data_IF_401951935086
#
_entry.id   IF_401951935086
#
_cell.length_a   1.000
_cell.length_b   1.000
_cell.length_c   1.000
_cell.angle_alpha   90.00
_cell.angle_beta   90.00
_cell.angle_gamma   90.00
#
_symmetry.space_group_name_H-M   'P 1'
#
loop_
_entity.id
_entity.type
_entity.pdbx_description
1 polymer ?
#
# COMPACT_ATOMS: atom_id res chain seq x y z
N UNK A 1 -2.15 -66.09 -10.11
CA UNK A 1 -1.90 -64.47 -10.61
C UNK A 1 -2.56 -63.95 -10.04
N UNK A 2 -2.26 -63.10 -9.15
CA UNK A 2 -2.65 -62.06 -8.14
C UNK A 2 -1.76 -60.80 -8.95
N UNK A 3 -2.82 -60.08 -9.40
CA UNK A 3 -2.12 -58.46 -9.92
C UNK A 3 -2.82 -57.58 -8.63
N UNK A 4 -1.61 -57.41 -8.35
CA UNK A 4 -2.06 -55.84 -7.54
C UNK A 4 -1.77 -54.75 -8.00
N UNK A 5 -2.62 -54.00 -8.49
CA UNK A 5 -2.51 -52.51 -8.83
C UNK A 5 -1.83 -51.79 -8.36
N UNK A 6 -0.86 -51.35 -8.30
CA UNK A 6 -0.39 -49.68 -7.53
C UNK A 6 -0.70 -48.58 -8.79
N UNK A 7 -2.14 -48.46 -7.66
CA UNK A 7 -2.42 -46.64 -7.81
C UNK A 7 -1.87 -45.66 -7.00
N UNK A 8 -1.07 -44.95 -8.27
CA UNK A 8 0.26 -44.03 -8.14
C UNK A 8 -0.59 -42.45 -7.51
N UNK A 9 -0.74 -42.19 -6.33
CA UNK A 9 -1.14 -40.94 -5.99
C UNK A 9 -0.28 -40.05 -6.15
N UNK A 10 -0.80 -39.26 -7.55
CA UNK A 10 -0.17 -37.99 -7.82
C UNK A 10 -0.41 -36.97 -6.72
N UNK A 11 0.38 -36.26 -6.12
CA UNK A 11 -0.26 -35.31 -5.42
C UNK A 11 -0.18 -33.63 -6.15
N UNK A 12 -2.05 -33.56 -6.70
CA UNK A 12 -1.97 -32.28 -7.10
C UNK A 12 -1.37 -31.31 -6.10
N UNK A 13 0.20 -30.75 -6.76
CA UNK A 13 0.73 -29.22 -6.38
C UNK A 13 -0.34 -28.11 -6.82
N UNK A 14 -1.36 -28.02 -6.25
CA UNK A 14 -2.68 -26.66 -6.07
C UNK A 14 -1.49 -25.61 -6.09
N UNK A 15 -1.05 -24.94 -7.11
CA UNK A 15 -0.35 -23.58 -7.17
C UNK A 15 -1.08 -22.51 -6.98
N UNK A 16 -1.29 -22.36 -5.71
CA UNK A 16 -2.37 -21.43 -4.76
C UNK A 16 -1.56 -19.76 -5.20
N UNK A 17 -2.75 -19.14 -5.41
CA UNK A 17 -2.99 -17.82 -6.60
C UNK A 17 -2.29 -16.77 -4.98
N UNK A 18 -1.61 -16.15 -5.68
CA UNK A 18 -0.65 -14.87 -4.90
C UNK A 18 -2.20 -14.08 -4.57
N UNK A 19 -1.71 -13.88 -3.21
CA UNK A 19 -2.97 -12.97 -2.57
C UNK A 19 -3.02 -11.51 -3.30
N UNK A 20 -4.31 -11.33 -3.94
CA UNK A 20 -4.67 -10.10 -4.90
C UNK A 20 -5.58 -9.42 -3.67
N UNK A 21 -5.33 -8.20 -4.48
CA UNK A 21 -6.21 -7.21 -3.38
C UNK A 21 -7.87 -7.54 -3.68
N UNK A 22 -8.63 -7.49 -2.78
CA UNK A 22 -9.54 -7.64 -2.92
C UNK A 22 -10.26 -7.21 -4.67
N UNK A 23 -11.01 -8.04 -5.34
CA UNK A 23 -10.95 -8.58 -6.70
C UNK A 23 -11.34 -7.03 -7.48
N UNK A 24 -11.96 -6.10 -6.35
CA UNK A 24 -12.79 -4.59 -7.04
C UNK A 24 -11.97 -3.49 -6.85
N UNK A 25 -10.61 -3.36 -6.00
CA UNK A 25 -10.55 -2.44 -5.81
C UNK A 25 -8.77 -1.83 -6.22
N UNK A 26 -8.39 -2.74 -6.35
CA UNK A 26 -6.81 -2.76 -7.18
C UNK A 26 -5.84 -2.34 -6.41
N UNK A 27 -4.67 -2.76 -6.62
CA UNK A 27 -3.28 -2.39 -5.76
C UNK A 27 -2.97 -1.38 -5.18
N UNK A 28 -2.53 -0.96 -4.41
CA UNK A 28 -1.45 0.85 -4.49
C UNK A 28 -0.24 0.40 -4.71
N UNK A 29 0.20 1.58 -5.37
CA UNK A 29 1.88 1.41 -5.57
C UNK A 29 1.80 2.54 -5.32
N UNK A 30 3.43 2.48 -4.91
CA UNK A 30 4.64 3.76 -4.79
C UNK A 30 4.78 4.10 -6.18
N UNK A 31 4.53 5.48 -6.57
CA UNK A 31 4.94 5.85 -7.88
C UNK A 31 6.42 6.49 -8.59
N UNK A 32 7.28 6.24 -9.57
CA UNK A 32 8.02 7.01 -9.18
C UNK A 32 7.88 7.46 -11.53
N UNK A 33 8.27 8.62 -11.49
CA UNK A 33 8.81 9.20 -13.13
C UNK A 33 9.91 8.42 -13.91
N UNK A 34 9.43 7.90 -14.83
CA UNK A 34 10.64 7.36 -15.55
C UNK A 34 11.22 8.81 -16.32
N UNK A 35 12.55 8.80 -15.62
CA UNK A 35 13.73 9.79 -16.29
C UNK A 35 14.53 9.07 -17.80
N UNK A 36 13.97 8.18 -18.01
CA UNK A 36 14.92 6.91 -19.56
C UNK A 36 14.47 8.63 -20.39
N UNK A 37 15.71 8.79 -21.36
CA UNK A 37 15.28 9.50 -22.20
C UNK A 37 15.22 9.20 -23.81
N UNK A 38 13.93 7.97 -23.75
CA UNK A 38 14.27 7.45 -25.21
C UNK A 38 12.48 7.70 -25.70
N UNK A 39 12.14 7.43 -26.90
CA UNK A 39 11.12 7.52 -27.91
C UNK A 39 9.61 7.26 -26.89
N UNK A 40 9.15 7.87 -26.37
CA UNK A 40 7.36 7.69 -25.88
C UNK A 40 6.66 7.27 -26.91
N UNK A 41 6.07 5.97 -26.29
CA UNK A 41 5.71 5.71 -25.01
C UNK A 41 6.72 4.30 -24.29
N UNK A 42 8.03 4.02 -24.97
CA UNK A 42 8.90 2.99 -24.33
C UNK A 42 9.38 4.08 -22.84
N UNK A 43 9.39 4.92 -22.76
CA UNK A 43 10.30 5.67 -21.58
C UNK A 43 9.42 6.90 -21.35
N UNK A 44 9.58 7.84 -20.37
CA UNK A 44 9.16 8.91 -19.93
C UNK A 44 7.22 8.85 -19.36
N UNK A 45 7.41 7.48 -18.89
CA UNK A 45 5.73 7.13 -18.63
C UNK A 45 6.61 7.12 -16.90
N UNK A 46 5.45 6.19 -16.05
CA UNK A 46 6.11 6.15 -14.72
C UNK A 46 5.93 4.26 -14.61
N UNK A 47 7.13 4.16 -13.64
CA UNK A 47 7.30 3.30 -12.43
C UNK A 47 6.50 2.91 -11.31
N UNK A 48 5.68 1.90 -11.27
CA UNK A 48 5.41 1.68 -10.22
C UNK A 48 5.43 0.51 -9.76
N UNK A 49 5.83 0.83 -8.16
CA UNK A 49 6.33 -0.25 -7.17
C UNK A 49 5.40 -0.73 -6.23
N UNK A 50 4.46 -1.88 -6.31
CA UNK A 50 3.63 -2.38 -5.46
C UNK A 50 4.26 -2.21 -4.00
N UNK A 51 3.23 -1.61 -3.08
CA UNK A 51 3.75 -1.50 -1.76
C UNK A 51 3.26 -2.95 -0.64
N UNK A 52 4.02 -3.38 -0.13
CA UNK A 52 3.66 -4.41 0.93
C UNK A 52 3.71 -5.76 0.31
N UNK A 53 4.40 -6.32 -0.75
CA UNK A 53 4.31 -7.43 -1.70
C UNK A 53 5.06 -8.52 -0.76
N UNK A 54 4.32 -9.80 -1.03
CA UNK A 54 4.66 -11.02 -0.88
C UNK A 54 4.96 -12.07 -1.43
N UNK A 55 6.22 -12.67 -0.89
CA UNK A 55 6.06 -14.03 -1.47
C UNK A 55 5.48 -14.80 -0.43
N UNK A 56 4.99 -16.31 -1.07
CA UNK A 56 4.16 -17.28 -0.62
C UNK A 56 3.92 -18.32 0.26
N UNK A 57 4.90 -17.67 1.39
CA UNK A 57 4.81 -18.32 2.86
C UNK A 57 4.36 -17.53 3.63
N UNK A 58 3.69 -16.90 4.63
CA UNK A 58 3.41 -16.50 5.53
C UNK A 58 2.64 -17.16 6.52
N UNK A 59 2.94 -17.54 7.91
CA UNK A 59 2.47 -18.71 8.32
C UNK A 59 1.59 -17.65 9.81
N UNK A 60 1.67 -15.95 9.79
CA UNK A 60 1.06 -15.58 10.62
C UNK A 60 0.96 -14.34 10.19
N UNK A 61 0.52 -12.92 10.64
CA UNK A 61 0.14 -11.69 10.92
C UNK A 61 1.51 -10.91 10.84
N UNK A 62 2.77 -11.12 12.16
CA UNK A 62 3.91 -11.15 12.64
C UNK A 62 5.02 -11.07 11.49
N UNK A 63 5.15 -11.97 10.47
CA UNK A 63 5.62 -12.72 9.17
C UNK A 63 5.30 -11.79 8.20
N UNK A 64 4.16 -11.57 8.25
CA UNK A 64 3.70 -10.52 7.32
C UNK A 64 3.85 -9.50 7.39
N UNK A 65 3.77 -8.93 8.59
CA UNK A 65 5.12 -7.43 8.77
C UNK A 65 5.83 -7.42 8.51
N UNK A 66 6.99 -8.81 9.25
CA UNK A 66 8.59 -8.81 8.39
C UNK A 66 9.10 -8.83 7.15
N UNK A 67 8.02 -9.38 6.14
CA UNK A 67 8.02 -10.41 5.10
C UNK A 67 8.04 -8.89 3.83
N UNK A 68 7.44 -7.81 4.23
CA UNK A 68 6.90 -6.45 3.60
C UNK A 68 7.96 -5.80 3.43
N UNK A 69 9.17 -5.75 4.08
CA UNK A 69 10.35 -5.22 4.15
C UNK A 69 11.24 -5.97 2.54
N UNK A 70 10.84 -6.43 1.87
CA UNK A 70 11.32 -7.11 0.57
C UNK A 70 11.73 -6.10 -0.16
N UNK A 71 12.83 -5.97 -1.01
CA UNK A 71 12.70 -5.63 -2.57
C UNK A 71 11.96 -5.53 -3.19
N UNK A 72 11.28 -4.82 -4.12
CA UNK A 72 9.53 -4.83 -4.94
C UNK A 72 10.16 -4.97 -6.42
N UNK A 73 9.52 -5.08 -7.14
CA UNK A 73 10.00 -5.26 -8.57
C UNK A 73 8.83 -4.06 -9.26
N UNK A 74 9.14 -3.11 -9.84
CA UNK A 74 8.89 -2.20 -10.58
C UNK A 74 8.16 -2.26 -12.05
N UNK A 75 6.98 -1.88 -12.36
CA UNK A 75 6.12 -2.03 -13.59
C UNK A 75 6.39 -0.69 -14.11
N UNK A 76 6.49 -1.10 -15.25
CA UNK A 76 6.48 0.43 -16.17
C UNK A 76 5.05 0.48 -16.74
N UNK A 77 4.15 1.69 -16.72
CA UNK A 77 3.36 1.99 -17.72
C UNK A 77 3.19 3.49 -18.32
N UNK A 78 2.44 3.06 -19.61
CA UNK A 78 2.78 4.50 -19.92
C UNK A 78 1.87 5.72 -19.86
N UNK A 79 0.85 5.49 -19.10
CA UNK A 79 -0.24 6.33 -18.72
C UNK A 79 -0.94 5.82 -17.73
N UNK A 80 -1.22 7.02 -16.98
CA UNK A 80 -1.90 6.88 -15.29
C UNK A 80 -3.59 7.48 -15.94
N UNK A 81 -4.46 6.82 -15.78
CA UNK A 81 -6.04 7.64 -15.76
C UNK A 81 -6.28 7.97 -14.68
N UNK A 82 -6.83 9.24 -14.35
CA UNK A 82 -7.28 9.76 -13.27
C UNK A 82 -8.95 10.09 -13.54
N UNK A 83 -9.64 9.40 -13.83
CA UNK A 83 -11.10 9.68 -14.20
C UNK A 83 -11.74 9.48 -13.28
N UNK A 84 -11.31 7.97 -13.00
CA UNK A 84 -12.73 7.67 -11.55
C UNK A 84 -11.99 8.09 -10.14
N UNK A 85 -10.71 9.32 -10.51
CA UNK A 85 -10.54 9.79 -9.18
C UNK A 85 -11.19 11.06 -9.21
N UNK A 86 -12.00 11.47 -10.26
CA UNK A 86 -12.75 12.36 -10.39
C UNK A 86 -12.02 13.90 -10.14
N UNK A 87 -10.54 13.91 -10.37
CA UNK A 87 -9.72 15.29 -10.58
C UNK A 87 -9.91 16.22 -11.81
N UNK A 88 -9.58 17.44 -11.48
CA UNK A 88 -9.95 18.64 -12.04
C UNK A 88 -8.32 17.98 -13.34
N UNK A 89 -7.88 19.15 -13.95
CA UNK A 89 -6.78 19.22 -14.86
C UNK A 89 -6.24 19.67 -14.23
N UNK A 90 -5.60 21.28 -13.33
CA UNK A 90 -5.06 21.43 -12.53
C UNK A 90 -4.63 20.41 -10.92
N UNK A 91 -5.20 19.97 -10.64
CA UNK A 91 -5.13 19.00 -9.63
C UNK A 91 -4.44 17.42 -10.33
N UNK A 92 -4.66 17.55 -11.48
CA UNK A 92 -3.54 16.03 -12.33
C UNK A 92 -2.35 16.75 -12.48
N UNK A 93 -1.79 17.55 -12.59
CA UNK A 93 -0.71 18.55 -12.49
C UNK A 93 0.20 18.63 -11.46
N UNK A 94 -1.29 19.16 -10.42
CA UNK A 94 -0.24 19.53 -9.01
C UNK A 94 0.15 17.71 -8.62
N UNK A 95 -0.89 16.72 -8.48
CA UNK A 95 0.01 15.67 -8.27
C UNK A 95 0.90 14.91 -9.15
N UNK A 96 0.75 15.11 -10.50
CA UNK A 96 1.92 14.50 -11.15
C UNK A 96 3.27 15.19 -11.35
N UNK A 97 3.15 16.68 -10.61
CA UNK A 97 4.28 17.63 -10.02
C UNK A 97 4.84 16.91 -8.61
N UNK A 98 4.12 16.36 -7.67
CA UNK A 98 4.37 15.85 -6.68
C UNK A 98 5.03 14.48 -6.66
N UNK A 99 4.82 13.61 -7.73
CA UNK A 99 5.27 12.65 -8.22
C UNK A 99 6.93 12.68 -8.54
N UNK A 100 7.57 14.03 -8.97
CA UNK A 100 8.50 14.06 -10.00
C UNK A 100 9.74 14.32 -8.09
N UNK A 101 9.16 14.48 -7.16
CA UNK A 101 9.44 14.83 -6.31
C UNK A 101 9.38 14.56 -4.45
N UNK A 102 8.30 14.27 -4.47
CA UNK A 102 7.71 13.52 -2.98
C UNK A 102 6.70 12.45 -3.53
N UNK A 103 6.83 11.08 -2.06
CA UNK A 103 6.07 10.09 -2.11
C UNK A 103 5.17 10.02 -2.70
N UNK A 104 4.72 9.54 -3.93
CA UNK A 104 2.86 9.18 -3.88
C UNK A 104 2.51 7.97 -3.98
N UNK A 105 1.74 7.48 -3.70
CA UNK A 105 0.85 6.34 -3.68
C UNK A 105 -0.81 6.55 -4.19
N UNK A 106 -0.46 5.75 -5.51
CA UNK A 106 -1.56 5.82 -6.64
C UNK A 106 -2.18 3.88 -6.22
N UNK A 107 -3.66 3.85 -5.76
CA UNK A 107 -4.63 2.72 -5.97
C UNK A 107 -5.19 2.40 -7.52
N UNK A 108 -5.16 1.07 -8.25
CA UNK A 108 -5.62 1.36 -9.44
C UNK A 108 -5.71 -0.39 -9.40
N UNK A 109 -6.19 -0.16 -10.64
CA UNK A 109 -5.99 -1.71 -11.75
C UNK A 109 -5.20 -1.43 -12.94
N UNK A 110 -3.93 -2.39 -12.86
CA UNK A 110 -3.36 -2.44 -14.34
C UNK A 110 -4.38 -3.02 -15.43
N UNK A 111 -4.38 -2.28 -16.37
CA UNK A 111 -4.76 -3.07 -17.97
C UNK A 111 -3.80 -2.89 -18.51
N UNK A 112 -3.76 -4.52 -19.48
CA UNK A 112 -2.81 -4.34 -20.45
C UNK A 112 -4.07 -4.18 -21.93
N UNK A 113 -3.96 -2.53 -22.28
CA UNK A 113 -4.84 -2.59 -23.59
C UNK A 113 -3.98 -3.46 -24.91
N UNK A 114 -4.39 -4.32 -25.67
CA UNK A 114 -3.88 -4.48 -26.70
C UNK A 114 -4.37 -5.40 -27.63
N UNK A 115 -4.90 -4.66 -29.08
CA UNK A 115 -5.53 -5.42 -30.30
C UNK A 115 -4.83 -4.60 -31.44
N UNK A 116 -3.96 -4.95 -32.38
CA UNK A 116 -3.78 -4.90 -33.23
C UNK A 116 -2.30 -6.35 -33.31
N UNK A 117 -2.32 -7.08 -34.65
CA UNK A 117 -1.33 -7.96 -34.89
C UNK A 117 -0.24 -7.11 -35.44
N UNK A 118 -0.05 -5.84 -35.43
CA UNK A 118 0.84 -5.35 -36.19
C UNK A 118 1.86 -4.23 -35.18
N UNK A 119 1.42 -4.36 -33.92
CA UNK A 119 2.47 -3.16 -33.06
C UNK A 119 2.63 -4.18 -31.54
N UNK A 120 3.84 -4.50 -31.48
CA UNK A 120 4.50 -5.47 -30.53
C UNK A 120 4.32 -5.36 -29.03
N UNK A 121 4.10 -3.66 -28.31
CA UNK A 121 4.28 -3.41 -27.31
C UNK A 121 2.54 -3.66 -26.59
N UNK A 122 2.75 -4.40 -25.91
CA UNK A 122 1.77 -4.43 -25.23
C UNK A 122 1.92 -3.20 -23.52
N UNK A 123 1.53 -1.88 -24.14
CA UNK A 123 1.80 -0.65 -22.77
C UNK A 123 0.61 -1.05 -22.04
N UNK A 124 0.81 -0.74 -20.82
CA UNK A 124 0.32 -1.37 -19.26
C UNK A 124 -0.71 0.06 -19.22
N UNK A 125 -1.88 0.28 -19.00
CA UNK A 125 -2.13 1.47 -18.49
C UNK A 125 -2.16 1.28 -16.73
N UNK A 126 -2.53 2.44 -15.71
CA UNK A 126 -3.24 2.33 -14.24
C UNK A 126 -4.30 2.53 -14.41
N UNK A 127 -5.15 2.27 -14.53
CA UNK A 127 -6.85 3.01 -14.14
C UNK A 127 -7.09 3.16 -12.50
N UNK A 128 -6.65 4.63 -12.11
CA UNK A 128 -6.60 5.06 -10.62
C UNK A 128 -7.98 5.09 -10.06
N UNK A 129 -8.12 4.87 -8.46
CA UNK A 129 -9.40 5.08 -7.72
C UNK A 129 -9.01 5.38 -6.43
N UNK A 130 -7.66 5.75 -6.33
CA UNK A 130 -7.24 6.14 -4.87
C UNK A 130 -5.68 6.96 -5.33
N UNK A 131 -5.41 7.69 -4.35
CA UNK A 131 -4.32 8.85 -4.13
C UNK A 131 -3.96 9.32 -3.25
N UNK A 132 -2.85 9.49 -2.69
CA UNK A 132 -2.14 9.74 -1.17
C UNK A 132 -0.71 10.57 -1.82
N UNK A 133 -0.69 11.48 -1.56
CA UNK A 133 0.43 12.29 -1.23
C UNK A 133 0.87 12.41 0.17
N UNK A 134 2.61 12.25 0.39
CA UNK A 134 3.56 12.19 1.47
C UNK A 134 2.89 13.78 2.20
N UNK A 135 2.88 13.59 3.25
CA UNK A 135 2.64 15.03 4.63
C UNK A 135 4.24 15.63 4.58
N UNK A 136 4.89 14.62 4.72
CA UNK A 136 6.16 14.62 5.39
C UNK A 136 7.47 14.57 4.30
N UNK A 137 9.19 15.36 4.85
CA UNK A 137 9.91 14.62 3.72
C UNK A 137 10.92 13.51 4.04
N UNK A 138 10.31 12.86 5.32
CA UNK A 138 10.97 11.58 5.99
C UNK A 138 11.17 10.67 4.82
N UNK A 139 11.89 9.76 4.80
CA UNK A 139 12.30 8.54 4.07
C UNK A 139 10.88 7.44 4.87
N UNK A 140 9.90 7.00 3.71
CA UNK A 140 9.16 5.53 4.38
C UNK A 140 10.56 4.79 4.54
N UNK A 141 9.92 4.22 6.16
CA UNK A 141 10.60 3.20 6.59
C UNK A 141 9.68 2.22 7.47
N UNK A 142 9.14 0.96 7.01
CA UNK A 142 8.19 -0.33 7.07
C UNK A 142 7.18 -0.11 6.39
N UNK A 143 6.73 -1.55 6.88
CA UNK A 143 5.35 -1.44 5.81
C UNK A 143 4.31 -0.39 5.70
N UNK A 144 3.41 -0.36 4.61
CA UNK A 144 2.79 0.38 3.92
C UNK A 144 1.28 0.20 5.13
N UNK A 145 1.31 0.94 6.17
CA UNK A 145 -0.01 0.13 6.90
C UNK A 145 -1.42 2.09 6.64
N UNK A 146 -2.58 1.11 6.65
CA UNK A 146 -4.08 1.53 6.66
C UNK A 146 -4.32 2.01 7.66
N UNK A 147 -4.23 2.83 8.79
CA UNK A 147 -4.89 2.86 10.50
C UNK A 147 -5.75 3.63 10.51
N UNK A 148 -6.81 3.05 11.33
CA UNK A 148 -8.46 3.59 11.69
C UNK A 148 -8.40 3.27 12.97
N UNK A 149 -9.11 3.80 13.88
CA UNK A 149 -9.59 3.56 15.09
C UNK A 149 -10.62 2.60 15.29
N UNK A 150 -10.59 1.72 16.15
CA UNK A 150 -11.65 0.43 16.36
C UNK A 150 -12.58 0.64 17.09
N UNK A 151 -12.85 2.38 17.40
CA UNK A 151 -13.85 2.90 18.20
C UNK A 151 -13.97 2.45 19.83
N UNK A 152 -13.09 1.32 20.43
CA UNK A 152 -12.75 1.13 21.38
C UNK A 152 -12.45 2.15 22.38
N UNK A 153 -13.12 2.57 23.51
CA UNK A 153 -12.22 3.50 24.62
C UNK A 153 -12.44 2.70 25.95
N UNK A 154 -11.27 2.27 26.64
CA UNK A 154 -11.11 1.48 27.13
C UNK A 154 -10.25 2.56 29.08
N UNK A 155 -10.81 2.36 30.30
CA UNK A 155 -10.56 2.72 31.21
C UNK A 155 -8.78 2.98 31.80
N UNK A 156 -8.10 1.41 31.25
CA UNK A 156 -6.84 1.05 31.56
C UNK A 156 -6.28 0.75 30.57
N UNK A 157 -4.88 1.22 30.23
CA UNK A 157 -4.19 0.75 28.98
C UNK A 157 -3.23 -0.60 29.20
N UNK A 158 -2.73 -1.78 28.24
CA UNK A 158 -2.91 -1.27 26.87
C UNK A 158 -4.29 -1.34 26.38
N UNK A 159 -4.42 -0.07 25.39
CA UNK A 159 -5.95 -0.14 24.93
C UNK A 159 -6.41 -0.38 23.87
N UNK A 160 -7.03 -1.27 22.62
CA UNK A 160 -6.89 -1.76 21.73
C UNK A 160 -7.45 -1.14 20.85
N UNK A 161 -7.08 0.21 20.58
CA UNK A 161 -7.73 1.67 19.64
C UNK A 161 -7.46 1.92 18.03
N UNK A 162 -6.20 1.31 17.79
CA UNK A 162 -6.35 1.23 16.48
C UNK A 162 -5.98 -0.31 16.08
N UNK A 163 -6.82 -0.06 14.50
CA UNK A 163 -6.24 -0.97 13.69
C UNK A 163 -5.36 -0.73 12.10
N UNK A 164 -4.65 -1.64 12.23
CA UNK A 164 -3.37 -1.30 11.45
C UNK A 164 -3.78 -2.35 10.62
N UNK A 165 -4.19 -2.11 9.08
CA UNK A 165 -4.66 -2.51 8.02
C UNK A 165 -3.42 -2.71 6.55
N UNK A 166 -2.80 -3.98 6.58
CA UNK A 166 -1.40 -3.85 5.98
C UNK A 166 -1.93 -4.10 4.58
N UNK A 167 -1.91 -2.61 3.53
CA UNK A 167 -1.92 -2.53 2.32
C UNK A 167 -1.43 -3.26 1.00
N UNK A 168 -2.25 -3.99 0.65
CA UNK A 168 -2.16 -4.38 -0.86
C UNK A 168 -2.36 -6.29 0.03
N UNK A 169 -2.56 -6.43 1.19
CA UNK A 169 -3.15 -7.87 1.83
C UNK A 169 -4.81 -7.93 2.82
N UNK A 170 -5.01 -8.91 2.91
CA UNK A 170 -6.26 -9.86 3.77
C UNK A 170 -5.35 -9.00 5.31
N UNK A 171 -4.33 -8.74 5.42
CA UNK A 171 -3.51 -8.63 6.77
C UNK A 171 -4.18 -7.71 7.80
N UNK A 172 -4.65 -7.55 9.22
CA UNK A 172 -4.71 -6.49 9.62
C UNK A 172 -4.75 -6.92 11.05
N UNK A 173 -3.89 -5.92 12.11
CA UNK A 173 -3.75 -6.28 13.43
C UNK A 173 -4.15 -4.76 14.23
N UNK A 174 -4.50 -5.04 15.89
CA UNK A 174 -4.98 -4.35 16.47
C UNK A 174 -3.84 -3.93 17.39
N UNK A 175 -3.92 -2.86 17.81
CA UNK A 175 -2.79 -2.02 18.80
C UNK A 175 -3.09 -1.10 19.17
N UNK A 176 -2.06 -0.99 20.40
CA UNK A 176 -2.25 0.15 21.49
C UNK A 176 -1.92 1.63 21.41
N UNK A 177 -0.90 1.90 20.44
CA UNK A 177 -0.46 3.07 20.54
C UNK A 177 0.37 3.55 19.47
N UNK A 178 -0.38 4.42 19.02
CA UNK A 178 0.13 5.57 17.60
C UNK A 178 0.71 6.68 18.07
N UNK A 179 2.37 6.69 17.97
CA UNK A 179 2.80 8.40 17.76
C UNK A 179 3.34 8.75 16.75
N UNK A 180 3.47 9.75 16.47
CA UNK A 180 4.07 10.62 15.03
C UNK A 180 5.85 11.35 15.13
N UNK A 181 5.85 11.18 16.45
CA UNK A 181 7.63 11.75 16.52
C UNK A 181 8.40 11.35 15.67
N UNK A 182 8.95 10.40 14.73
CA UNK A 182 9.45 9.86 13.85
C UNK A 182 9.13 10.67 12.60
N UNK A 183 7.79 10.62 12.20
CA UNK A 183 7.55 11.15 10.90
C UNK A 183 7.39 12.86 11.07
N UNK A 184 8.15 13.67 12.08
CA UNK A 184 8.21 15.04 12.72
C UNK A 184 7.20 15.85 11.66
N UNK A 185 5.86 15.41 12.20
CA UNK A 185 4.59 16.34 11.77
C UNK A 185 4.44 17.35 12.40
N UNK A 186 4.34 18.85 11.62
CA UNK A 186 4.45 19.90 12.32
C UNK A 186 2.23 19.96 13.17
N UNK A 187 1.86 20.77 13.64
CA UNK A 187 0.83 20.83 14.40
C UNK A 187 -0.76 20.58 13.39
N UNK A 188 -0.67 20.92 12.17
CA UNK A 188 -1.54 20.99 11.21
C UNK A 188 -1.72 19.82 10.49
N UNK A 189 -0.83 19.11 10.28
CA UNK A 189 -0.31 17.67 9.74
C UNK A 189 -0.66 16.91 10.73
N UNK A 190 -0.33 17.18 12.22
CA UNK A 190 -1.15 16.02 13.24
C UNK A 190 -2.46 15.80 13.55
N UNK A 191 -2.78 17.56 13.65
CA UNK A 191 -4.52 17.29 13.26
C UNK A 191 -5.08 16.57 12.72
N UNK A 192 -4.53 16.89 11.16
CA UNK A 192 -5.09 16.14 10.54
C UNK A 192 -4.93 14.54 9.89
N UNK A 193 -3.94 14.36 10.62
CA UNK A 193 -3.66 13.08 10.82
C UNK A 193 -4.98 11.99 11.58
N UNK A 194 -4.87 12.74 13.24
CA UNK A 194 -6.01 12.33 14.04
C UNK A 194 -7.28 12.14 13.44
N UNK A 195 -7.63 13.22 12.43
CA UNK A 195 -8.84 13.02 12.33
C UNK A 195 -9.14 12.37 10.90
N UNK A 196 -8.06 12.14 10.17
CA UNK A 196 -7.83 10.87 9.13
C UNK A 196 -8.39 9.81 9.66
N UNK A 197 -7.75 9.88 11.21
CA UNK A 197 -7.71 7.91 11.80
C UNK A 197 -9.23 7.91 12.17
N UNK A 198 -9.64 9.15 12.85
CA UNK A 198 -10.99 8.62 13.36
C UNK A 198 -12.37 8.36 12.30
N UNK A 199 -12.34 9.31 10.54
CA UNK A 199 -12.80 9.32 9.72
C UNK A 199 -12.68 8.04 8.70
N UNK A 200 -11.81 8.46 7.92
CA UNK A 200 -11.70 7.51 6.40
C UNK A 200 -10.47 6.47 6.68
N UNK A 201 -9.78 6.65 7.73
CA UNK A 201 -8.42 5.86 7.83
C UNK A 201 -7.06 6.70 7.03
N UNK A 202 -6.28 6.54 7.87
CA UNK A 202 -4.94 7.45 7.34
C UNK A 202 -3.72 5.90 6.93
N UNK A 203 -2.93 6.68 5.81
CA UNK A 203 -2.10 5.64 5.36
C UNK A 203 -0.67 6.22 5.69
N UNK A 204 0.00 4.94 6.66
CA UNK A 204 1.32 5.84 6.43
C UNK A 204 2.58 4.89 6.49
N UNK A 205 3.84 4.46 6.84
CA UNK A 205 4.94 3.66 6.85
C UNK A 205 5.05 3.88 8.55
N UNK A 206 5.48 2.84 9.14
CA UNK A 206 5.75 2.98 10.57
C UNK A 206 6.65 1.72 10.95
N UNK A 207 7.25 1.55 12.13
CA UNK A 207 7.97 0.67 12.71
C UNK A 207 7.20 0.12 14.02
N UNK A 208 6.89 -1.05 14.66
CA UNK A 208 6.22 -1.58 15.79
C UNK A 208 7.18 -1.43 16.86
N UNK A 209 6.59 -1.07 18.10
CA UNK A 209 7.56 -0.87 19.12
C UNK A 209 6.72 -1.58 20.22
N UNK A 210 7.15 -1.94 21.38
CA UNK A 210 6.66 -1.95 22.50
C UNK A 210 6.15 -0.97 24.01
N UNK A 211 5.24 -0.56 23.90
CA UNK A 211 4.53 0.65 24.54
C UNK A 211 4.22 -0.26 25.88
N UNK A 212 4.59 0.83 26.65
CA UNK A 212 4.33 0.60 28.39
C UNK A 212 2.83 0.84 28.54
N UNK A 213 2.38 0.36 29.65
CA UNK A 213 0.68 0.45 29.68
C UNK A 213 0.64 0.35 31.20
N UNK A 214 -0.42 0.66 31.98
CA UNK A 214 -1.10 0.65 33.48
C UNK A 214 -0.84 -0.85 33.79
N UNK A 215 -1.59 -1.70 32.70
CA UNK A 215 -1.41 -3.45 33.24
C UNK A 215 -0.69 -4.07 32.14
N UNK A 216 0.37 -3.51 32.02
CA UNK A 216 1.46 -4.49 31.08
C UNK A 216 2.00 -3.87 30.00
N UNK A 217 2.84 -4.29 29.29
CA UNK A 217 3.08 -4.30 28.22
C UNK A 217 2.10 -4.51 26.82
N UNK A 218 2.50 -3.40 25.82
CA UNK A 218 1.29 -3.25 24.72
C UNK A 218 2.66 -3.61 23.20
N UNK A 219 1.50 -3.10 22.25
CA UNK A 219 2.17 -3.04 20.66
C UNK A 219 1.80 -1.27 20.56
N UNK A 220 2.87 -0.48 20.48
CA UNK A 220 3.02 0.58 19.31
C UNK A 220 3.29 0.47 17.90
N UNK A 221 3.09 1.71 17.42
CA UNK A 221 3.33 1.97 16.28
C UNK A 221 4.02 3.49 15.65
N UNK A 222 5.22 3.57 15.53
CA UNK A 222 5.93 4.68 15.37
C UNK A 222 6.03 4.90 13.94
N UNK A 223 4.94 6.24 13.66
CA UNK A 223 4.35 6.26 12.43
C UNK A 223 5.98 7.12 11.91
N UNK A 224 6.88 6.83 10.55
CA UNK A 224 8.12 7.49 9.87
C UNK A 224 7.69 7.98 8.91
N UNK A 225 6.05 7.87 8.22
CA UNK A 225 5.92 8.59 6.61
C UNK A 225 4.33 8.84 6.92
N UNK A 226 3.59 10.01 6.81
CA UNK A 226 2.05 9.84 6.41
C UNK A 226 2.32 10.34 5.34
N UNK A 227 0.65 9.42 4.88
CA UNK A 227 0.35 9.81 3.52
C UNK A 227 -1.31 10.40 3.42
N UNK A 228 -1.81 11.36 3.36
CA UNK A 228 -3.16 11.82 2.95
C UNK A 228 -4.23 11.49 1.95
N UNK A 229 -5.08 11.77 2.00
CA UNK A 229 -5.87 11.30 0.25
C UNK A 229 -5.57 12.74 -0.32
N UNK A 230 -5.79 12.30 -1.55
CA UNK A 230 -5.32 13.53 -2.57
C UNK A 230 -6.80 13.22 -3.75
N UNK A 231 -7.74 14.07 -4.02
CA UNK A 231 -7.42 15.27 -3.34
C UNK A 231 -8.14 15.37 -2.36
N UNK A 232 -7.70 16.63 -1.37
CA UNK A 232 -8.26 16.66 -0.10
C UNK A 232 -9.75 16.89 -0.09
N UNK A 233 -10.49 15.82 0.86
CA UNK A 233 -11.65 15.70 1.13
C UNK A 233 -11.93 17.00 1.87
N UNK A 234 -13.04 17.79 1.66
CA UNK A 234 -13.74 19.12 2.38
C UNK A 234 -14.73 18.49 3.31
#
# INVERSE_FOLDING_TARGET
MCLVSLLAFSPWLFAQDVISPAPNEGSTYLVKPDYRKCAFPMCGGWFLTPVNQFSRQLEDDNTAYEHSLLPLKSIYVAYIDYRRLGLTEAQIRELEARMHGEDVLLRGLLSRNGITPQNSTRLATLHTNGAWTSANKREAYGPYLRISSTGIVCITTPCPYYKAELINTAYATVFDDLNFEKAELDREQTSRAWQAIASEGLVITGVKYESEGMTGPGTGIAATKVFFSYPEKK
#
